data_IF_169758109286
#
_entry.id   IF_169758109286
#
_cell.length_a   1.000
_cell.length_b   1.000
_cell.length_c   1.000
_cell.angle_alpha   90.00
_cell.angle_beta   90.00
_cell.angle_gamma   90.00
#
_symmetry.space_group_name_H-M   'P 1'
#
loop_
_entity.id
_entity.type
_entity.pdbx_description
1 polymer ?
#
# COMPACT_ATOMS: atom_id res chain seq x y z
N UNK A 1 -24.49 34.45 -17.60
CA UNK A 1 -23.57 34.42 -16.35
C UNK A 1 -24.11 34.48 -15.01
N UNK A 2 -25.24 35.33 -14.45
CA UNK A 2 -26.00 35.37 -13.30
C UNK A 2 -26.75 34.32 -13.50
N UNK A 3 -27.46 33.16 -14.15
CA UNK A 3 -28.50 33.09 -13.86
C UNK A 3 -27.65 31.51 -12.76
N UNK A 4 -26.32 31.15 -13.61
CA UNK A 4 -25.92 29.78 -13.13
C UNK A 4 -25.49 29.77 -11.74
N UNK A 5 -25.36 31.34 -10.96
CA UNK A 5 -24.49 31.61 -9.78
C UNK A 5 -25.71 31.23 -8.58
N UNK A 6 -26.73 31.91 -8.94
CA UNK A 6 -28.04 30.60 -7.94
C UNK A 6 -28.45 29.86 -8.30
N UNK A 7 -29.00 29.26 -9.37
CA UNK A 7 -28.93 27.64 -9.45
C UNK A 7 -27.76 26.86 -8.47
N UNK A 8 -26.22 27.20 -8.45
CA UNK A 8 -25.76 25.97 -7.25
C UNK A 8 -25.95 26.48 -5.76
N UNK A 9 -26.36 27.65 -5.86
CA UNK A 9 -27.27 28.14 -4.57
C UNK A 9 -28.38 26.98 -4.26
N UNK A 10 -29.32 27.60 -4.73
CA UNK A 10 -30.46 26.81 -4.53
C UNK A 10 -30.55 25.16 -4.45
N UNK A 11 -29.54 24.60 -4.89
CA UNK A 11 -28.85 23.49 -5.60
C UNK A 11 -28.64 23.07 -3.65
N UNK A 12 -27.66 23.64 -3.39
CA UNK A 12 -26.80 23.36 -2.07
C UNK A 12 -27.87 23.46 -1.06
N UNK A 13 -28.95 24.70 -0.86
CA UNK A 13 -29.81 24.51 -0.02
C UNK A 13 -30.69 22.81 -0.08
N UNK A 14 -31.07 22.83 -1.48
CA UNK A 14 -31.98 22.22 -1.16
C UNK A 14 -31.24 20.51 -1.17
N UNK A 15 -30.39 20.62 -0.71
CA UNK A 15 -29.38 18.83 -0.21
C UNK A 15 -29.14 19.09 1.02
N UNK A 16 -28.80 20.29 1.47
CA UNK A 16 -28.41 20.37 2.87
C UNK A 16 -30.05 20.42 3.72
N UNK A 17 -30.90 20.87 2.92
CA UNK A 17 -32.08 20.39 3.84
C UNK A 17 -32.43 18.83 4.25
N UNK A 18 -32.06 17.84 2.65
CA UNK A 18 -32.89 16.59 2.97
C UNK A 18 -31.45 15.88 4.20
N UNK A 19 -30.15 16.77 4.19
CA UNK A 19 -29.54 15.77 5.58
C UNK A 19 -29.89 15.85 6.69
N UNK A 20 -30.94 17.11 6.99
CA UNK A 20 -31.46 17.49 8.66
C UNK A 20 -32.74 16.70 8.77
N UNK A 21 -33.51 15.98 8.02
CA UNK A 21 -34.58 15.66 8.38
C UNK A 21 -34.67 13.74 7.69
N UNK A 22 -33.64 13.15 8.92
CA UNK A 22 -33.84 12.35 9.23
C UNK A 22 -35.60 11.86 9.35
N UNK A 23 -36.08 10.65 8.42
CA UNK A 23 -37.37 10.07 8.32
C UNK A 23 -38.58 10.64 8.78
N UNK A 24 -39.02 11.24 7.63
CA UNK A 24 -40.15 11.38 7.93
C UNK A 24 -41.09 12.27 8.78
N UNK A 25 -40.65 12.97 9.21
CA UNK A 25 -41.12 14.55 9.71
C UNK A 25 -41.49 15.85 9.14
N UNK A 26 -42.46 15.88 8.05
CA UNK A 26 -42.97 17.49 7.86
C UNK A 26 -42.24 18.88 8.70
N UNK A 27 -41.57 19.11 8.21
CA UNK A 27 -41.01 20.90 8.74
C UNK A 27 -42.13 21.67 8.53
N UNK A 28 -42.48 21.70 9.67
CA UNK A 28 -43.98 22.74 9.76
C UNK A 28 -43.77 23.84 8.92
N UNK A 29 -44.71 23.83 7.70
CA UNK A 29 -45.10 25.26 7.00
C UNK A 29 -44.22 25.07 6.00
N UNK A 30 -43.63 24.06 5.39
CA UNK A 30 -42.94 24.26 4.24
C UNK A 30 -43.46 22.84 3.10
N UNK A 31 -44.61 22.71 2.62
CA UNK A 31 -44.91 22.04 1.25
C UNK A 31 -43.58 21.27 0.49
N UNK A 32 -42.81 20.29 0.36
CA UNK A 32 -41.66 19.78 -0.58
C UNK A 32 -42.97 20.29 -1.25
N UNK A 33 -43.81 19.52 -1.83
CA UNK A 33 -44.10 19.53 -3.06
C UNK A 33 -44.72 20.78 -3.58
N UNK A 34 -45.28 21.96 -3.09
CA UNK A 34 -45.00 23.14 -3.94
C UNK A 34 -43.69 23.93 -3.89
N UNK A 35 -42.51 23.45 -3.25
CA UNK A 35 -41.48 23.89 -3.20
C UNK A 35 -40.85 23.17 -4.83
N UNK A 36 -41.12 22.21 -4.99
CA UNK A 36 -40.27 20.73 -6.16
C UNK A 36 -41.24 22.08 -7.49
N UNK A 37 -42.74 22.50 -7.49
CA UNK A 37 -43.14 22.89 -8.22
C UNK A 37 -42.69 24.30 -8.73
N UNK A 38 -43.01 25.18 -7.38
CA UNK A 38 -42.52 26.37 -7.64
C UNK A 38 -41.08 26.83 -8.69
N UNK A 39 -40.34 25.87 -8.60
CA UNK A 39 -38.80 25.60 -8.86
C UNK A 39 -38.72 24.52 -9.94
N UNK A 40 -39.16 23.76 -10.02
CA UNK A 40 -39.41 23.20 -11.75
C UNK A 40 -39.41 23.89 -12.99
N UNK A 41 -39.86 24.98 -13.02
CA UNK A 41 -39.57 25.44 -14.20
C UNK A 41 -38.79 25.98 -14.35
N UNK A 42 -38.03 26.05 -13.49
CA UNK A 42 -36.45 26.14 -13.54
C UNK A 42 -35.28 25.57 -13.84
N UNK A 43 -35.64 24.22 -13.32
CA UNK A 43 -34.87 23.19 -13.52
C UNK A 43 -35.06 22.76 -15.06
N UNK A 44 -34.29 21.97 -15.73
CA UNK A 44 -34.73 21.50 -16.89
C UNK A 44 -34.11 19.98 -16.40
N UNK A 45 -34.77 19.15 -16.26
CA UNK A 45 -34.16 18.07 -15.74
C UNK A 45 -34.81 16.93 -16.76
N UNK A 46 -33.18 16.56 -17.69
CA UNK A 46 -33.38 15.18 -18.51
C UNK A 46 -34.78 14.17 -17.96
N UNK A 47 -35.05 13.10 -18.31
CA UNK A 47 -35.94 12.42 -17.84
C UNK A 47 -35.02 11.20 -17.40
N UNK A 48 -35.00 11.42 -16.20
CA UNK A 48 -33.99 10.40 -15.50
C UNK A 48 -34.75 9.09 -15.01
N UNK A 49 -35.76 9.09 -15.33
CA UNK A 49 -36.81 7.55 -15.06
C UNK A 49 -36.36 6.57 -16.39
N UNK A 50 -36.17 5.24 -15.59
CA UNK A 50 -36.12 4.70 -16.86
C UNK A 50 -34.73 4.18 -17.19
N UNK A 51 -33.40 5.35 -16.81
CA UNK A 51 -32.27 4.88 -17.46
C UNK A 51 -31.86 3.31 -17.07
N UNK A 52 -31.70 2.85 -17.99
CA UNK A 52 -31.26 1.07 -17.66
C UNK A 52 -29.32 0.98 -17.47
N UNK A 53 -29.71 0.68 -16.23
CA UNK A 53 -28.09 0.87 -15.72
C UNK A 53 -27.15 -1.17 -15.46
N UNK A 54 -26.52 -1.59 -16.19
CA UNK A 54 -25.79 -3.26 -16.00
C UNK A 54 -25.25 -2.43 -14.44
N UNK A 55 -25.84 -3.03 -13.86
CA UNK A 55 -25.82 -3.78 -11.88
C UNK A 55 -24.47 -5.06 -12.66
N UNK A 56 -23.39 -3.98 -12.50
CA UNK A 56 -21.62 -5.08 -12.39
C UNK A 56 -21.97 -5.49 -10.58
N UNK A 57 -22.33 -6.68 -10.93
CA UNK A 57 -21.66 -7.55 -9.33
C UNK A 57 -20.72 -7.91 -9.06
N UNK A 58 -19.65 -7.25 -8.60
CA UNK A 58 -18.18 -7.71 -8.03
C UNK A 58 -18.90 -8.90 -7.60
N UNK A 59 -18.32 -10.37 -7.67
CA UNK A 59 -18.01 -11.35 -6.70
C UNK A 59 -17.05 -11.26 -6.02
N UNK A 60 -16.54 -11.31 -4.90
CA UNK A 60 -15.79 -11.12 -4.00
C UNK A 60 -15.69 -12.35 -3.75
N UNK A 61 -14.48 -13.16 -3.90
CA UNK A 61 -13.69 -14.41 -3.23
C UNK A 61 -12.92 -14.68 -2.12
N UNK A 62 -13.07 -15.89 -1.16
CA UNK A 62 -12.24 -16.05 0.04
C UNK A 62 -11.40 -15.51 -0.42
N UNK A 63 -10.76 -16.11 -1.64
CA UNK A 63 -9.28 -15.59 -1.94
C UNK A 63 -8.58 -14.09 -1.92
N UNK A 64 -9.64 -13.63 -2.34
CA UNK A 64 -9.66 -11.95 -2.17
C UNK A 64 -9.68 -11.25 -1.20
N UNK A 65 -10.59 -11.89 -0.19
CA UNK A 65 -10.77 -11.62 1.58
C UNK A 65 -9.04 -11.78 2.06
N UNK A 66 -8.65 -12.95 1.82
CA UNK A 66 -7.85 -13.36 2.27
C UNK A 66 -6.30 -12.61 1.86
N UNK A 67 -6.24 -12.26 0.57
CA UNK A 67 -4.97 -11.46 0.25
C UNK A 67 -5.26 -10.07 0.44
N UNK A 68 -6.29 -9.77 1.03
CA UNK A 68 -6.40 -8.05 1.47
C UNK A 68 -6.23 -8.25 3.30
N UNK A 69 -6.46 -9.38 3.65
CA UNK A 69 -5.98 -9.23 5.20
C UNK A 69 -4.48 -9.86 5.14
N UNK A 70 -4.00 -10.41 4.63
CA UNK A 70 -2.58 -10.68 4.44
C UNK A 70 -1.93 -9.28 4.45
N UNK A 71 -2.10 -8.44 3.20
CA UNK A 71 -2.36 -7.16 2.58
C UNK A 71 -1.84 -6.02 4.01
N UNK A 72 -3.07 -5.99 4.89
CA UNK A 72 -3.02 -5.67 6.11
C UNK A 72 -2.41 -6.19 7.03
N UNK A 73 -1.85 -7.47 7.38
CA UNK A 73 -0.97 -7.51 8.50
C UNK A 73 0.31 -7.14 7.97
N UNK A 74 0.47 -7.29 6.64
CA UNK A 74 1.65 -6.77 6.07
C UNK A 74 1.89 -5.13 6.62
N UNK A 75 0.72 -4.56 6.10
CA UNK A 75 0.98 -3.00 6.82
C UNK A 75 1.30 -2.56 8.04
N UNK A 76 0.74 -3.49 9.04
CA UNK A 76 0.99 -2.76 10.36
C UNK A 76 1.79 -4.28 10.95
N UNK A 77 2.70 -4.79 10.13
CA UNK A 77 3.98 -5.75 10.66
C UNK A 77 4.85 -5.25 11.18
N UNK A 78 5.39 -5.31 12.33
CA UNK A 78 6.55 -4.74 13.35
C UNK A 78 8.07 -5.27 12.55
N UNK A 79 8.91 -4.26 12.50
CA UNK A 79 9.98 -4.82 11.83
C UNK A 79 11.05 -4.31 12.97
N UNK A 80 12.27 -4.97 13.21
CA UNK A 80 13.05 -5.93 14.43
C UNK A 80 14.35 -5.91 13.66
N UNK A 81 14.97 -4.87 13.83
CA UNK A 81 16.63 -5.09 13.95
C UNK A 81 17.35 -6.06 14.83
N UNK A 82 17.64 -7.03 14.35
CA UNK A 82 18.69 -7.83 14.56
C UNK A 82 20.42 -8.53 14.36
N UNK A 83 20.94 -7.86 15.09
CA UNK A 83 22.59 -7.42 15.12
C UNK A 83 22.82 -8.74 15.60
N UNK A 84 22.94 -9.64 15.66
CA UNK A 84 23.59 -10.64 15.70
C UNK A 84 22.80 -12.35 14.80
N UNK A 85 23.52 -13.04 14.80
CA UNK A 85 23.21 -14.20 14.14
C UNK A 85 23.38 -14.53 12.58
N UNK A 86 23.04 -15.70 11.82
CA UNK A 86 23.64 -15.73 10.38
C UNK A 86 22.79 -15.46 9.56
N UNK A 87 22.90 -15.03 8.55
CA UNK A 87 21.67 -14.59 7.74
C UNK A 87 21.95 -16.00 6.46
N UNK A 88 20.40 -16.20 6.24
CA UNK A 88 19.37 -17.25 5.16
C UNK A 88 19.08 -16.41 4.14
N UNK A 89 18.82 -17.55 3.16
CA UNK A 89 17.95 -17.03 1.98
C UNK A 89 15.97 -16.41 2.00
N UNK A 90 16.00 -15.65 1.69
CA UNK A 90 14.45 -14.67 2.03
C UNK A 90 15.24 -13.84 2.99
N UNK A 91 15.77 -13.40 4.12
CA UNK A 91 16.27 -12.61 5.00
C UNK A 91 16.45 -11.39 4.43
N UNK A 92 15.68 -10.03 5.15
CA UNK A 92 15.83 -8.99 4.84
C UNK A 92 17.18 -8.18 5.59
N UNK A 93 18.28 -7.97 4.91
CA UNK A 93 19.50 -7.47 5.39
C UNK A 93 19.73 -6.23 4.87
N UNK A 94 20.43 -5.28 6.00
CA UNK A 94 20.79 -3.73 5.95
C UNK A 94 22.24 -3.99 5.47
N UNK A 95 22.89 -3.77 4.21
CA UNK A 95 24.36 -3.73 4.20
C UNK A 95 24.84 -2.52 3.71
N UNK A 96 26.17 -2.82 4.01
CA UNK A 96 27.01 -1.63 3.43
C UNK A 96 27.97 -2.23 2.12
N UNK A 97 28.50 -1.88 0.87
CA UNK A 97 29.15 -2.42 0.16
C UNK A 97 30.12 -1.22 -0.07
N UNK A 98 31.20 -1.54 -0.79
CA UNK A 98 32.26 -0.95 -1.77
C UNK A 98 32.62 -2.13 -2.92
N UNK A 99 32.14 -1.32 -4.07
CA UNK A 99 32.43 -2.09 -5.31
C UNK A 99 33.55 -1.79 -5.93
N UNK A 100 34.31 -2.62 -5.95
CA UNK A 100 35.71 -2.23 -7.12
C UNK A 100 35.51 -3.10 -8.65
N UNK A 101 36.37 -2.24 -9.73
CA UNK A 101 37.36 -3.43 -10.93
C UNK A 101 38.65 -2.87 -10.83
N UNK A 102 39.13 -4.01 -11.09
CA UNK A 102 40.75 -3.74 -10.83
C UNK A 102 41.15 -3.07 -9.80
N UNK A 103 40.91 -2.90 -9.03
CA UNK A 103 40.89 -1.84 -7.64
C UNK A 103 40.78 -0.67 -7.70
N UNK A 104 39.72 -0.26 -8.83
CA UNK A 104 38.98 1.41 -8.47
C UNK A 104 37.69 1.04 -8.49
N UNK A 105 37.20 1.92 -7.13
CA UNK A 105 35.83 2.15 -7.27
C UNK A 105 35.00 2.93 -8.05
N UNK A 106 34.08 2.19 -8.68
CA UNK A 106 32.87 2.45 -9.67
C UNK A 106 31.46 3.57 -9.12
N UNK A 107 30.97 4.11 -10.29
CA UNK A 107 30.37 5.01 -9.50
C UNK A 107 29.02 4.21 -9.62
N UNK A 108 28.35 4.44 -8.00
CA UNK A 108 27.18 3.79 -8.29
C UNK A 108 27.54 2.02 -7.33
N UNK A 109 28.45 1.65 -7.41
CA UNK A 109 28.99 1.08 -6.02
C UNK A 109 29.15 0.50 -4.76
N UNK A 110 29.02 2.04 -4.63
CA UNK A 110 29.05 2.33 -2.74
C UNK A 110 28.14 3.05 -2.21
N UNK A 111 27.48 2.18 -1.32
CA UNK A 111 26.55 2.69 -0.33
C UNK A 111 26.98 3.89 0.70
N UNK A 112 28.19 4.75 0.58
CA UNK A 112 28.71 5.48 1.25
C UNK A 112 28.13 5.74 2.82
N UNK A 113 27.85 4.10 3.21
CA UNK A 113 27.87 4.00 4.31
C UNK A 113 26.34 4.52 4.90
N UNK A 114 25.53 4.48 3.74
CA UNK A 114 23.74 4.90 4.41
C UNK A 114 23.48 3.40 4.48
N UNK A 115 23.54 2.57 4.28
CA UNK A 115 22.81 0.94 4.28
C UNK A 115 22.09 1.09 3.37
N UNK A 116 22.00 -0.08 2.77
CA UNK A 116 21.02 -0.60 1.73
C UNK A 116 20.60 -1.91 2.14
N UNK A 117 19.29 -1.92 2.32
CA UNK A 117 18.41 -3.10 2.34
C UNK A 117 17.94 -4.01 1.36
N UNK A 118 18.45 -4.75 1.40
CA UNK A 118 17.99 -6.39 0.50
C UNK A 118 17.95 -7.48 0.99
N UNK A 119 16.48 -7.69 0.00
CA UNK A 119 15.93 -9.26 0.42
C UNK A 119 16.62 -9.76 -0.38
N UNK A 120 17.79 -11.24 -0.02
CA UNK A 120 17.90 -12.68 0.00
C UNK A 120 17.22 -13.37 -0.90
N UNK A 121 18.16 -13.51 -2.15
CA UNK A 121 17.12 -14.57 -2.98
C UNK A 121 15.55 -13.65 -4.03
N UNK A 122 15.69 -12.47 -3.91
CA UNK A 122 14.66 -11.43 -4.74
C UNK A 122 15.71 -11.74 -6.33
N UNK A 123 16.58 -11.54 -6.44
CA UNK A 123 17.49 -11.40 -7.66
C UNK A 123 17.46 -9.97 -8.04
N UNK A 124 17.64 -8.88 -7.16
CA UNK A 124 17.16 -7.73 -7.27
C UNK A 124 18.81 -7.18 -7.76
N UNK A 125 20.08 -7.81 -7.53
CA UNK A 125 21.16 -7.66 -7.57
C UNK A 125 21.91 -8.35 -8.69
N UNK A 126 22.93 -8.28 -9.12
CA UNK A 126 23.91 -8.59 -9.98
C UNK A 126 24.35 -10.52 -9.78
N UNK A 127 24.06 -11.41 -10.18
CA UNK A 127 24.29 -12.72 -10.28
C UNK A 127 25.47 -13.19 -9.26
N UNK A 128 25.39 -13.43 -8.28
CA UNK A 128 26.43 -13.86 -7.36
C UNK A 128 26.83 -13.23 -5.88
N UNK A 129 26.32 -11.97 -6.16
CA UNK A 129 25.95 -10.98 -5.16
C UNK A 129 25.21 -11.51 -3.39
N UNK A 130 24.13 -11.87 -3.89
CA UNK A 130 23.18 -13.06 -3.56
C UNK A 130 23.34 -13.86 -2.45
N UNK A 131 24.14 -14.45 -3.24
CA UNK A 131 24.51 -15.61 -2.44
C UNK A 131 25.62 -15.50 -1.89
N UNK A 132 26.77 -14.86 -2.35
CA UNK A 132 27.93 -14.69 -1.24
C UNK A 132 27.60 -14.39 0.05
N UNK A 133 26.89 -13.48 0.21
CA UNK A 133 25.95 -12.89 1.30
C UNK A 133 25.15 -14.32 2.19
N UNK A 134 24.73 -15.08 1.73
CA UNK A 134 24.12 -16.23 2.10
C UNK A 134 25.27 -16.96 3.32
N UNK A 135 24.60 -17.54 4.66
CA UNK A 135 25.66 -17.87 5.52
C UNK A 135 26.88 -17.32 6.33
N UNK A 136 26.65 -15.67 5.85
CA UNK A 136 27.77 -14.77 6.65
C UNK A 136 26.64 -14.29 8.04
N UNK A 137 28.02 -13.73 8.80
CA UNK A 137 27.15 -13.56 10.23
C UNK A 137 26.99 -11.83 9.78
N UNK A 138 26.19 -11.29 10.91
CA UNK A 138 25.40 -9.84 11.39
C UNK A 138 26.64 -9.41 11.99
N UNK A 139 27.36 -8.59 11.44
CA UNK A 139 28.53 -7.41 12.11
C UNK A 139 29.96 -8.05 11.06
N UNK A 140 30.08 -8.85 10.47
CA UNK A 140 31.09 -9.37 9.70
C UNK A 140 31.23 -8.53 8.34
N UNK A 141 32.82 -8.36 8.12
CA UNK A 141 32.98 -7.17 6.78
C UNK A 141 33.51 -8.55 6.10
N UNK A 142 33.47 -8.63 5.11
CA UNK A 142 34.12 -9.73 4.09
C UNK A 142 33.89 -9.13 2.41
N UNK A 143 34.91 -10.54 1.39
CA UNK A 143 34.80 -9.87 0.04
C UNK A 143 33.91 -10.90 -0.36
N UNK A 144 33.30 -10.31 -1.63
CA UNK A 144 32.66 -11.28 -2.54
C UNK A 144 33.14 -10.66 -4.16
N UNK A 145 33.07 -11.91 -5.30
CA UNK A 145 33.32 -11.56 -6.40
C UNK A 145 31.94 -11.79 -7.18
N UNK A 146 31.65 -11.13 -7.74
CA UNK A 146 30.66 -10.55 -8.61
C UNK A 146 30.65 -9.99 -10.09
N UNK A 147 30.48 -11.47 -11.19
CA UNK A 147 30.11 -10.55 -12.86
C UNK A 147 29.06 -10.06 -12.97
N UNK A 148 29.30 -8.90 -13.63
CA UNK A 148 27.92 -7.72 -14.11
C UNK A 148 27.76 -8.64 -15.63
N UNK A 149 26.22 -8.56 -15.88
CA UNK A 149 25.70 -9.34 -16.85
C UNK A 149 26.58 -8.66 -18.22
N UNK A 150 26.21 -9.11 -19.08
CA UNK A 150 27.22 -8.85 -20.78
C UNK A 150 26.14 -7.45 -21.37
N UNK A 151 24.67 -7.34 -20.56
CA UNK A 151 23.68 -6.14 -21.02
C UNK A 151 23.53 -5.46 -19.64
N UNK A 152 23.75 -4.56 -18.92
CA UNK A 152 23.78 -4.43 -17.51
C UNK A 152 23.30 -2.70 -17.95
N UNK A 153 24.07 -2.00 -18.74
CA UNK A 153 23.45 -1.24 -19.37
C UNK A 153 24.38 0.14 -19.29
N UNK A 154 25.19 -0.17 -18.67
CA UNK A 154 26.89 0.35 -18.25
C UNK A 154 27.78 -0.25 -19.50
N UNK A 155 28.34 0.25 -20.14
CA UNK A 155 29.27 -0.49 -21.07
C UNK A 155 30.76 -0.76 -20.48
N UNK A 156 30.93 0.13 -19.66
CA UNK A 156 32.24 0.02 -18.81
C UNK A 156 32.11 -0.98 -17.69
N UNK A 157 30.77 -1.36 -17.45
CA UNK A 157 30.88 -3.02 -16.34
C UNK A 157 30.18 -3.46 -16.99
N UNK A 158 29.84 -3.97 -18.26
CA UNK A 158 29.62 -4.96 -18.97
C UNK A 158 30.67 -5.84 -19.03
N UNK A 159 30.19 -7.60 -18.46
CA UNK A 159 31.22 -8.56 -18.46
C UNK A 159 31.96 -9.05 -17.72
N UNK A 160 32.08 -7.50 -16.82
CA UNK A 160 33.73 -7.19 -15.92
C UNK A 160 33.28 -7.95 -14.63
N UNK A 161 34.33 -8.32 -14.03
CA UNK A 161 34.04 -9.14 -12.53
C UNK A 161 34.72 -7.81 -11.84
N UNK A 162 33.57 -8.14 -10.61
CA UNK A 162 33.80 -6.96 -9.18
C UNK A 162 34.07 -7.34 -8.59
N UNK A 163 34.86 -6.90 -7.72
CA UNK A 163 35.43 -7.09 -6.15
C UNK A 163 34.23 -6.07 -4.99
N UNK A 164 33.19 -6.71 -4.50
CA UNK A 164 32.82 -6.16 -3.17
C UNK A 164 33.40 -6.50 -1.85
N UNK A 165 33.57 -5.51 -1.22
CA UNK A 165 33.54 -5.66 0.27
C UNK A 165 32.37 -5.28 0.81
N UNK A 166 31.76 -6.02 1.61
CA UNK A 166 30.27 -5.70 2.06
C UNK A 166 30.81 -6.18 3.67
N UNK A 167 29.42 -5.37 4.29
CA UNK A 167 29.33 -5.40 5.84
C UNK A 167 27.68 -5.75 5.78
N UNK A 168 27.21 -6.77 7.14
CA UNK A 168 26.00 -6.68 7.23
C UNK A 168 26.19 -6.31 8.18
N UNK A 169 24.64 -5.02 8.21
CA UNK A 169 24.70 -3.89 9.52
C UNK A 169 23.77 -4.76 10.40
N UNK A 170 22.07 -4.77 9.96
CA UNK A 170 21.71 -6.07 10.37
C UNK A 170 20.97 -6.66 9.62
N UNK A 171 19.92 -7.85 10.07
CA UNK A 171 19.31 -8.51 9.89
C UNK A 171 17.26 -7.89 10.30
N UNK A 172 16.47 -7.98 9.18
CA UNK A 172 15.07 -6.94 9.34
C UNK A 172 14.27 -8.75 9.54
N UNK A 173 14.42 -8.56 10.71
CA UNK A 173 13.01 -9.32 11.12
C UNK A 173 11.58 -8.74 10.61
N UNK A 174 10.81 -9.09 10.28
CA UNK A 174 9.43 -8.77 9.96
C UNK A 174 8.52 -9.43 10.99
N UNK A 175 7.90 -8.89 11.77
CA UNK A 175 6.54 -10.13 12.44
C UNK A 175 5.34 -9.02 12.49
N UNK A 176 4.57 -10.36 11.57
CA UNK A 176 3.10 -9.76 11.50
C UNK A 176 2.54 -9.86 12.73
N UNK A 177 1.20 -8.94 12.87
CA UNK A 177 0.36 -8.96 14.28
C UNK A 177 -0.62 -10.40 13.94
N UNK A 178 -0.75 -11.22 15.01
CA UNK A 178 -1.50 -11.95 14.95
C UNK A 178 -3.31 -11.20 14.50
N UNK A 179 -3.92 -11.80 13.58
CA UNK A 179 -4.97 -11.62 12.83
C UNK A 179 -6.14 -12.32 14.12
N UNK A 180 -6.89 -11.48 14.92
CA UNK A 180 -7.75 -11.22 16.29
C UNK A 180 -8.35 -10.85 16.03
N UNK A 181 -9.16 -10.74 16.99
CA UNK A 181 -10.75 -9.84 17.21
C UNK A 181 -9.68 -8.35 17.69
N UNK A 182 -8.88 -8.37 18.50
CA UNK A 182 -7.89 -7.11 19.39
C UNK A 182 -7.08 -6.28 17.92
N UNK A 183 -6.86 -7.21 17.11
CA UNK A 183 -6.12 -6.58 15.77
C UNK A 183 -7.21 -6.01 14.78
N UNK A 184 -8.83 -6.58 14.75
CA UNK A 184 -9.79 -6.06 13.94
C UNK A 184 -10.38 -4.58 14.53
N UNK A 185 -10.65 -4.56 16.05
CA UNK A 185 -11.02 -4.05 16.60
C UNK A 185 -10.23 -2.29 16.75
N UNK A 186 -9.01 -2.84 16.96
CA UNK A 186 -7.77 -1.61 16.44
C UNK A 186 -7.89 -0.90 15.11
N UNK A 187 -7.89 -1.76 14.23
CA UNK A 187 -7.63 -1.32 12.97
C UNK A 187 -8.91 -0.70 12.44
N UNK A 188 -10.08 -1.43 12.42
CA UNK A 188 -11.30 -0.81 12.04
C UNK A 188 -12.26 0.37 13.02
N UNK A 189 -11.75 0.84 14.06
CA UNK A 189 -12.25 1.30 15.04
C UNK A 189 -13.96 0.80 16.07
N UNK A 190 -14.06 -0.14 15.30
CA UNK A 190 -15.43 -0.65 15.45
C UNK A 190 -15.06 -1.87 17.05
N UNK A 191 -16.39 -1.17 17.59
CA UNK A 191 -16.37 -1.69 19.05
C UNK A 191 -16.88 -2.78 19.18
N UNK A 192 -17.31 -3.48 18.12
CA UNK A 192 -18.27 -4.82 17.75
C UNK A 192 -18.09 -5.69 16.69
N UNK A 193 -16.90 -6.48 17.32
CA UNK A 193 -16.57 -8.14 16.80
C UNK A 193 -17.55 -8.60 16.61
N UNK A 194 -18.52 -8.51 17.36
CA UNK A 194 -20.16 -9.95 16.94
C UNK A 194 -21.29 -9.18 16.54
N UNK A 195 -21.64 -10.23 15.51
CA UNK A 195 -22.76 -9.67 14.55
C UNK A 195 -23.65 -9.23 15.40
N UNK A 196 -24.70 -8.17 14.89
CA UNK A 196 -25.63 -7.45 15.60
C UNK A 196 -26.78 -8.92 15.63
N UNK A 197 -28.05 -8.36 16.76
CA UNK A 197 -29.01 -9.49 16.77
C UNK A 197 -29.59 -8.85 15.16
N UNK A 198 -29.50 -7.55 14.63
CA UNK A 198 -30.55 -7.46 13.51
C UNK A 198 -29.61 -8.30 12.09
N UNK A 199 -28.47 -9.24 12.64
CA UNK A 199 -27.87 -9.43 11.32
C UNK A 199 -28.56 -10.77 10.97
N UNK A 200 -29.20 -11.41 11.82
CA UNK A 200 -29.79 -12.69 11.73
C UNK A 200 -31.53 -12.48 11.81
N UNK A 201 -32.05 -11.03 11.38
CA UNK A 201 -33.52 -10.97 11.29
C UNK A 201 -33.95 -10.87 9.91
N UNK A 202 -32.65 -11.13 8.51
CA UNK A 202 -32.98 -11.01 7.53
C UNK A 202 -33.30 -12.64 6.54
#
# INVERSE_FOLDING_TARGET
MKKFRTLGYVLSLALGMTMLTGCGKKVDGVDQQSMIDKYAAYCDLPDYKGLEYEETKSTVTDADVKTKIDSLLQQYATKTQVKEGTVKEGDNVNIDFVGSIDGEEFEGGNSNGSGYDLTLGSGSMIPGFEDGIIGQKVGETFNIKATFPENYGKDELNGKEADFKITINYITETQLPEYNDAFVASYTCLLYTSPSPRDYAA
#
